data_IF_492084879445
#
_entry.id   IF_492084879445
#
_cell.length_a   1.000
_cell.length_b   1.000
_cell.length_c   1.000
_cell.angle_alpha   90.00
_cell.angle_beta   90.00
_cell.angle_gamma   90.00
#
_symmetry.space_group_name_H-M   'P 1'
#
loop_
_entity.id
_entity.type
_entity.pdbx_description
1 polymer ?
#
# COMPACT_ATOMS: atom_id res chain seq x y z
N UNK A 1 -3.83 -14.97 -3.13
CA UNK A 1 -2.83 -13.55 -3.70
C UNK A 1 -3.84 -13.01 -2.28
N UNK A 2 -2.81 -12.43 -1.84
CA UNK A 2 -3.09 -11.35 -0.49
C UNK A 2 -3.52 -9.91 -1.04
N UNK A 3 -3.70 -9.19 -0.18
CA UNK A 3 -4.41 -7.59 -0.24
C UNK A 3 -3.50 -6.61 0.89
N UNK A 4 -3.01 -5.82 0.84
CA UNK A 4 -2.49 -4.79 1.92
C UNK A 4 -2.89 -3.65 1.08
N UNK A 5 -3.49 -2.81 2.53
CA UNK A 5 -3.50 -1.31 2.58
C UNK A 5 -3.50 -0.82 4.09
N UNK A 6 -3.15 0.56 3.62
CA UNK A 6 -3.27 1.29 4.88
C UNK A 6 -2.71 2.81 4.97
N UNK A 7 -2.45 3.06 5.54
CA UNK A 7 -1.94 5.15 5.97
C UNK A 7 -0.42 4.80 5.47
N UNK A 8 -0.40 5.64 4.05
CA UNK A 8 0.70 5.65 3.81
C UNK A 8 1.57 7.18 4.29
N UNK A 9 2.68 6.76 5.07
CA UNK A 9 3.70 8.16 5.57
C UNK A 9 4.98 8.25 4.86
N UNK A 10 4.82 9.68 4.19
CA UNK A 10 5.42 10.07 2.77
C UNK A 10 6.72 10.81 3.64
N UNK A 11 7.89 10.07 2.83
CA UNK A 11 9.21 10.60 2.95
C UNK A 11 9.19 11.83 2.12
N UNK A 12 10.19 13.08 2.63
CA UNK A 12 9.97 14.13 2.68
C UNK A 12 10.34 14.24 0.74
N UNK A 13 10.73 13.42 0.00
CA UNK A 13 11.51 12.91 -1.34
C UNK A 13 9.73 13.16 -2.05
N UNK A 14 8.74 12.68 -1.53
CA UNK A 14 7.33 12.20 -2.02
C UNK A 14 6.96 13.75 -3.11
N UNK A 15 7.51 14.54 -1.88
CA UNK A 15 6.96 15.94 -2.41
C UNK A 15 6.89 16.03 -3.85
N UNK A 16 8.09 15.40 -4.61
CA UNK A 16 8.51 16.03 -5.91
C UNK A 16 7.76 15.39 -6.58
N UNK A 17 6.99 14.32 -6.06
CA UNK A 17 6.04 13.81 -7.48
C UNK A 17 4.42 13.45 -6.65
N UNK A 18 4.01 14.27 -5.21
CA UNK A 18 2.96 14.36 -4.98
C UNK A 18 2.00 14.69 -6.09
N UNK A 19 1.86 15.93 -6.43
CA UNK A 19 1.18 16.21 -7.58
C UNK A 19 0.65 15.09 -8.57
N UNK A 20 1.39 14.65 -9.21
CA UNK A 20 1.00 13.87 -10.26
C UNK A 20 0.33 12.08 -9.83
N UNK A 21 0.38 11.83 -8.01
CA UNK A 21 0.06 11.00 -7.91
C UNK A 21 -1.72 11.27 -7.48
N UNK A 22 -1.73 13.15 -7.21
CA UNK A 22 -3.03 13.53 -6.85
C UNK A 22 -3.79 13.04 -7.76
N UNK A 23 -3.51 14.17 -8.56
CA UNK A 23 -3.93 13.90 -10.33
C UNK A 23 -4.35 12.64 -11.17
N UNK A 24 -3.72 11.64 -10.65
CA UNK A 24 -3.83 10.06 -10.80
C UNK A 24 -4.88 9.26 -9.41
N UNK A 25 -4.82 10.35 -8.07
CA UNK A 25 -5.81 8.98 -7.58
C UNK A 25 -7.28 8.55 -7.83
N UNK A 26 -7.07 7.34 -7.83
CA UNK A 26 -8.02 6.17 -7.73
C UNK A 26 -8.35 6.19 -9.59
N UNK A 27 -7.16 5.94 -10.42
CA UNK A 27 -6.76 6.17 -11.63
C UNK A 27 -5.64 5.27 -12.04
N UNK A 28 -5.38 4.52 -13.13
CA UNK A 28 -4.29 3.84 -13.65
C UNK A 28 -3.16 4.61 -12.75
N UNK A 29 -2.04 4.25 -12.01
CA UNK A 29 -1.18 4.16 -11.60
C UNK A 29 0.03 3.43 -12.26
N UNK A 30 0.11 2.56 -13.06
CA UNK A 30 1.08 1.72 -14.16
C UNK A 30 2.34 2.11 -14.48
N UNK A 31 2.49 3.54 -14.69
CA UNK A 31 3.18 4.34 -15.28
C UNK A 31 4.36 4.68 -14.41
N UNK A 32 3.83 5.01 -12.83
CA UNK A 32 4.98 4.79 -12.23
C UNK A 32 5.74 3.91 -11.27
N UNK A 33 5.67 2.69 -12.11
CA UNK A 33 6.34 1.41 -11.97
C UNK A 33 6.21 1.32 -10.42
N UNK A 34 5.57 1.35 -9.09
CA UNK A 34 6.19 1.56 -7.84
C UNK A 34 6.82 -0.22 -7.77
N UNK A 35 7.73 0.19 -6.57
CA UNK A 35 7.87 -1.22 -5.54
C UNK A 35 7.38 -0.75 -4.45
N UNK A 36 6.94 -2.04 -3.64
CA UNK A 36 6.95 -2.11 -2.52
C UNK A 36 8.41 -2.91 -1.82
N UNK A 37 9.09 -2.50 -0.62
CA UNK A 37 9.84 -3.13 -0.26
C UNK A 37 9.19 -3.96 1.29
N UNK A 38 9.27 -4.50 1.86
CA UNK A 38 9.36 -4.81 3.26
C UNK A 38 10.35 -4.21 3.67
N UNK A 39 10.56 -3.74 5.22
CA UNK A 39 11.93 -3.06 6.06
C UNK A 39 13.04 -3.98 6.31
N UNK A 40 13.58 -5.50 5.83
CA UNK A 40 14.30 -5.78 5.78
C UNK A 40 15.03 -6.00 4.19
N UNK A 41 14.25 -4.59 3.14
CA UNK A 41 14.69 -4.98 2.17
C UNK A 41 14.16 -5.71 1.07
N UNK A 42 13.99 -6.58 1.37
CA UNK A 42 12.91 -7.67 -0.20
C UNK A 42 12.15 -6.77 -0.36
N UNK A 43 11.94 -7.11 -1.65
CA UNK A 43 10.96 -6.71 -2.57
C UNK A 43 9.58 -7.48 -2.61
N UNK A 44 8.51 -6.97 -2.36
CA UNK A 44 6.93 -7.46 -2.54
C UNK A 44 6.79 -7.45 -4.02
N UNK A 45 6.29 -9.16 -4.98
CA UNK A 45 5.88 -9.25 -5.95
C UNK A 45 4.36 -9.22 -5.71
N UNK A 46 3.82 -7.96 -6.14
CA UNK A 46 2.57 -7.74 -6.31
C UNK A 46 1.55 -7.50 -7.85
N UNK A 47 0.43 -7.81 -7.73
CA UNK A 47 0.01 -7.52 -9.28
C UNK A 47 -0.05 -5.86 -9.41
N UNK A 48 -0.49 -5.18 -8.62
CA UNK A 48 -0.28 -3.68 -8.52
C UNK A 48 -0.36 -2.88 -7.01
N UNK A 49 0.75 -1.61 -7.30
CA UNK A 49 0.50 -1.24 -6.31
C UNK A 49 -0.08 0.31 -6.77
N UNK A 50 -1.01 1.50 -5.79
CA UNK A 50 -1.29 2.20 -6.22
C UNK A 50 -1.77 2.90 -4.60
N UNK A 51 -1.47 4.40 -4.99
CA UNK A 51 -0.99 5.69 -4.00
C UNK A 51 -2.65 6.47 -4.08
N UNK A 52 -3.37 6.69 -3.13
CA UNK A 52 -4.57 7.88 -3.03
C UNK A 52 -4.17 9.11 -1.99
N UNK A 53 -3.94 10.35 -2.69
CA UNK A 53 -3.75 10.96 -2.20
C UNK A 53 -4.71 11.98 -1.90
N UNK A 54 -5.36 12.20 -0.88
CA UNK A 54 -6.20 13.30 -0.53
C UNK A 54 -5.99 14.35 0.35
N UNK A 55 -4.66 14.60 0.86
CA UNK A 55 -3.87 15.38 1.96
C UNK A 55 -4.09 17.00 1.41
N UNK A 56 -4.70 17.09 0.14
CA UNK A 56 -5.24 18.38 0.11
C UNK A 56 -6.13 19.12 0.45
N UNK A 57 -7.23 18.15 0.25
CA UNK A 57 -8.55 18.15 0.75
C UNK A 57 -8.53 17.56 1.98
N UNK A 58 -8.24 17.11 2.56
CA UNK A 58 -8.59 16.29 4.08
C UNK A 58 -7.26 15.83 5.19
N UNK A 59 -6.63 16.67 4.69
CA UNK A 59 -5.60 16.91 5.89
C UNK A 59 -3.91 15.91 5.57
N UNK A 60 -3.15 16.24 6.27
CA UNK A 60 -1.91 15.55 5.77
C UNK A 60 -1.71 13.57 5.88
N UNK A 61 -2.69 13.46 6.55
CA UNK A 61 -2.45 12.02 7.12
C UNK A 61 -3.57 11.70 6.01
N UNK A 62 -3.99 11.68 5.60
CA UNK A 62 -4.95 11.42 4.29
C UNK A 62 -4.61 11.19 2.98
N UNK A 63 -3.19 9.85 3.05
CA UNK A 63 -2.56 9.37 2.22
C UNK A 63 -2.78 7.94 2.62
N UNK A 64 -3.25 6.77 2.05
CA UNK A 64 -3.43 5.84 1.26
C UNK A 64 -2.71 4.98 0.63
N UNK A 65 -2.21 4.00 1.11
CA UNK A 65 -1.54 2.48 -0.03
C UNK A 65 -1.93 1.96 -0.24
N UNK A 66 -2.10 1.06 -1.43
CA UNK A 66 -2.43 -0.16 -1.44
C UNK A 66 -1.88 -1.06 -2.47
N UNK A 67 -1.88 -2.49 -2.08
CA UNK A 67 -0.68 -3.24 -2.34
C UNK A 67 -1.42 -4.59 -3.12
N UNK A 68 -2.11 -4.64 -4.31
CA UNK A 68 -3.01 -5.41 -4.77
C UNK A 68 -2.61 -6.89 -5.21
N UNK A 69 -2.73 -7.94 -4.89
CA UNK A 69 -2.59 -9.29 -5.47
C UNK A 69 -1.03 -9.79 -5.09
N UNK A 70 -0.78 -9.71 -3.50
CA UNK A 70 0.33 -10.13 -2.92
C UNK A 70 0.81 -11.72 -3.58
N UNK A 71 1.56 -11.72 -4.57
CA UNK A 71 2.14 -13.12 -4.51
C UNK A 71 3.55 -13.64 -3.30
N UNK A 72 4.24 -13.31 -3.63
CA UNK A 72 5.58 -13.36 -2.76
C UNK A 72 6.18 -11.68 -1.93
N UNK A 73 6.74 -12.50 -1.02
CA UNK A 73 7.16 -13.30 0.35
C UNK A 73 5.49 -14.00 0.24
N UNK A 74 5.10 -14.76 0.83
CA UNK A 74 3.68 -15.21 1.20
C UNK A 74 3.27 -14.56 2.56
N UNK A 75 1.86 -14.04 1.57
CA UNK A 75 1.17 -12.80 2.44
C UNK A 75 0.93 -13.17 4.25
N UNK A 76 0.78 -14.49 4.63
CA UNK A 76 0.95 -14.91 5.94
C UNK A 76 2.19 -14.74 6.68
N UNK A 77 3.27 -14.65 5.90
CA UNK A 77 4.62 -14.34 6.65
C UNK A 77 4.86 -13.09 6.94
N UNK A 78 4.44 -12.19 5.93
CA UNK A 78 4.45 -10.58 5.84
C UNK A 78 3.45 -9.99 6.66
N UNK A 79 2.71 -10.97 6.56
CA UNK A 79 1.23 -10.19 7.85
C UNK A 79 0.73 -11.29 8.49
N UNK A 80 1.34 -11.83 9.54
CA UNK A 80 0.42 -13.16 10.66
C UNK A 80 -0.51 -12.46 10.94
N UNK A 81 -0.23 -11.47 11.56
CA UNK A 81 -1.69 -10.74 12.30
C UNK A 81 -2.78 -10.61 11.53
N UNK A 82 -2.58 -10.54 10.29
CA UNK A 82 -3.44 -9.85 9.44
C UNK A 82 -4.33 -11.75 9.41
N UNK A 83 -3.56 -12.75 9.13
CA UNK A 83 -3.71 -14.07 8.98
C UNK A 83 -4.57 -14.69 10.54
N UNK A 84 -3.93 -14.36 11.46
CA UNK A 84 -4.57 -14.49 12.66
C UNK A 84 -5.73 -13.80 13.32
N UNK A 85 -5.81 -12.79 12.72
CA UNK A 85 -7.29 -12.15 13.08
C UNK A 85 -8.55 -12.49 11.96
N UNK A 86 -7.91 -12.94 10.87
CA UNK A 86 -9.15 -13.87 10.12
C UNK A 86 -9.17 -14.84 10.59
N UNK A 87 -8.43 -15.84 10.98
CA UNK A 87 -8.97 -17.18 11.85
C UNK A 87 -9.90 -17.06 13.17
N UNK A 88 -9.29 -16.04 13.61
CA UNK A 88 -10.20 -15.56 15.22
C UNK A 88 -11.32 -14.59 14.97
N UNK A 89 -11.66 -14.48 13.58
CA UNK A 89 -12.95 -13.17 13.05
C UNK A 89 -14.14 -13.76 13.76
N UNK A 90 -14.75 -15.02 13.76
CA UNK A 90 -15.89 -15.68 14.35
C UNK A 90 -15.44 -16.00 15.76
N UNK A 91 -14.47 -16.19 16.49
CA UNK A 91 -14.38 -16.89 17.79
C UNK A 91 -15.11 -15.58 18.95
N UNK A 92 -16.25 -15.98 19.67
CA UNK A 92 -16.89 -15.28 20.50
C UNK A 92 -16.36 -15.42 22.27
#
# INVERSE_FOLDING_TARGET
MGVAFGVFVPSPDYSSFQQQIRASTQRDQRHFNFAVHIVEGQQIRASGVSIADYSADCGPDAIEITVLGIEYPDYGEIFPEHVDAYRHQFDV
#
